data_IF_058088719783
#
_entry.id   IF_058088719783
#
_cell.length_a   1.000
_cell.length_b   1.000
_cell.length_c   1.000
_cell.angle_alpha   90.00
_cell.angle_beta   90.00
_cell.angle_gamma   90.00
#
_symmetry.space_group_name_H-M   'P 1'
#
loop_
_entity.id
_entity.type
_entity.pdbx_description
1 polymer ?
#
# COMPACT_ATOMS: atom_id res chain seq x y z
N UNK A 1 3.79 -1.97 13.09
CA UNK A 1 4.55 -1.93 11.82
C UNK A 1 5.57 -2.03 11.95
N UNK A 2 6.59 -1.97 12.97
CA UNK A 2 8.00 -2.15 13.07
C UNK A 2 8.19 -3.67 12.71
N UNK A 3 7.34 -4.78 13.49
CA UNK A 3 6.77 -6.30 13.12
C UNK A 3 7.00 -6.40 11.96
N UNK A 4 6.27 -5.88 11.55
CA UNK A 4 5.34 -6.65 10.46
C UNK A 4 6.90 -5.84 8.83
N UNK A 5 7.06 -4.76 9.36
CA UNK A 5 8.45 -4.08 8.43
C UNK A 5 9.63 -5.27 8.49
N UNK A 6 9.74 -6.09 9.37
CA UNK A 6 10.83 -6.84 10.13
C UNK A 6 10.72 -8.49 9.12
N UNK A 7 9.35 -8.29 9.31
CA UNK A 7 8.38 -9.48 9.04
C UNK A 7 9.05 -9.75 7.21
N UNK A 8 8.65 -9.11 6.42
CA UNK A 8 8.21 -8.38 5.38
C UNK A 8 9.77 -8.13 4.71
N UNK A 9 10.68 -7.66 5.43
CA UNK A 9 12.21 -8.13 4.72
C UNK A 9 13.27 -9.57 5.11
N UNK A 10 11.96 -10.04 5.82
CA UNK A 10 13.32 -11.60 5.74
C UNK A 10 14.40 -11.44 7.07
N UNK A 11 13.79 -10.49 7.82
CA UNK A 11 14.14 -10.63 9.50
C UNK A 11 15.27 -11.80 9.64
N UNK A 12 14.32 -13.28 9.45
CA UNK A 12 14.62 -14.20 10.43
C UNK A 12 15.18 -15.31 9.25
N UNK A 13 14.74 -15.00 7.76
CA UNK A 13 15.37 -16.25 6.77
C UNK A 13 16.41 -16.83 7.14
N UNK A 14 17.35 -16.10 7.67
CA UNK A 14 18.77 -16.69 7.60
C UNK A 14 18.73 -17.83 8.70
N UNK A 15 17.30 -18.54 9.82
CA UNK A 15 17.96 -18.89 10.39
C UNK A 15 17.27 -20.57 9.76
N UNK A 16 17.29 -20.54 8.45
CA UNK A 16 16.12 -21.71 7.66
C UNK A 16 15.50 -22.44 8.22
N UNK A 17 14.17 -22.17 8.93
CA UNK A 17 13.42 -22.70 9.72
C UNK A 17 12.17 -23.11 8.53
N UNK A 18 11.76 -23.75 8.02
CA UNK A 18 10.54 -23.93 7.18
C UNK A 18 9.33 -23.52 7.71
N UNK A 19 9.08 -23.24 9.07
CA UNK A 19 8.10 -22.75 10.04
C UNK A 19 7.88 -20.81 9.76
N UNK A 20 9.41 -20.72 10.15
CA UNK A 20 9.77 -19.09 10.06
C UNK A 20 10.36 -18.25 8.96
N UNK A 21 9.54 -18.09 7.87
CA UNK A 21 10.02 -17.42 6.56
C UNK A 21 9.29 -16.81 5.90
N UNK A 22 9.75 -15.55 5.64
CA UNK A 22 9.00 -14.40 5.33
C UNK A 22 8.08 -14.22 3.89
N UNK A 23 8.67 -15.23 3.03
CA UNK A 23 8.00 -16.00 1.44
C UNK A 23 6.59 -16.66 1.85
N UNK A 24 6.34 -16.98 2.82
CA UNK A 24 4.83 -17.74 3.37
C UNK A 24 4.01 -17.07 4.43
N UNK A 25 4.63 -16.01 4.62
CA UNK A 25 3.77 -15.01 5.89
C UNK A 25 3.37 -13.53 4.80
N UNK A 26 1.80 -13.84 5.44
CA UNK A 26 1.34 -12.55 4.91
C UNK A 26 1.06 -11.54 5.91
N UNK A 27 1.61 -9.97 5.85
CA UNK A 27 1.31 -8.90 6.80
C UNK A 27 0.15 -8.85 6.96
N UNK A 28 -0.42 -8.03 8.12
CA UNK A 28 -1.82 -7.73 8.43
C UNK A 28 -1.79 -5.95 7.92
N UNK A 29 -2.00 -5.69 6.69
CA UNK A 29 -2.15 -4.45 5.92
C UNK A 29 -3.20 -4.93 4.33
N UNK A 30 -3.72 -3.97 4.11
CA UNK A 30 -3.97 -4.13 2.56
C UNK A 30 -3.09 -3.96 1.12
N UNK A 31 -1.78 -3.73 1.13
CA UNK A 31 -0.76 -4.39 0.39
C UNK A 31 -0.53 -5.80 0.53
N UNK A 32 -0.55 -6.52 -0.62
CA UNK A 32 -0.50 -8.02 -0.46
C UNK A 32 1.51 -7.85 -0.53
N UNK A 33 2.21 -8.97 0.54
CA UNK A 33 3.32 -8.75 1.40
C UNK A 33 4.18 -9.10 -0.11
N UNK A 34 3.80 -9.67 -1.51
CA UNK A 34 4.34 -10.11 -2.34
C UNK A 34 4.44 -8.69 -2.65
N UNK A 35 3.73 -7.93 -3.05
CA UNK A 35 3.87 -6.43 -4.08
C UNK A 35 5.09 -5.65 -2.91
N UNK A 36 4.42 -5.75 -1.52
CA UNK A 36 5.10 -4.90 -0.83
C UNK A 36 6.70 -5.33 -1.15
N UNK A 37 7.09 -6.75 -0.98
CA UNK A 37 8.51 -7.12 -1.09
C UNK A 37 8.84 -6.73 -2.42
N UNK A 38 8.18 -6.37 -3.47
CA UNK A 38 8.98 -5.99 -4.82
C UNK A 38 9.14 -4.39 -4.71
N UNK A 39 8.28 -3.62 -3.96
CA UNK A 39 8.25 -2.34 -4.43
C UNK A 39 9.37 -2.07 -3.40
N UNK A 40 9.60 -2.41 -2.24
CA UNK A 40 10.30 -2.42 -1.23
C UNK A 40 11.32 -2.77 -0.87
N UNK A 41 11.63 -4.01 -1.12
CA UNK A 41 12.70 -4.88 -0.85
C UNK A 41 13.80 -4.80 -2.09
N UNK A 42 12.91 -5.15 -3.18
CA UNK A 42 13.62 -4.76 -4.77
C UNK A 42 13.80 -3.39 -5.63
N UNK A 43 12.61 -2.64 -5.10
CA UNK A 43 13.10 -1.35 -6.46
C UNK A 43 13.12 -0.44 -5.61
N UNK A 44 12.61 0.12 -3.89
CA UNK A 44 13.09 0.36 -3.63
C UNK A 44 14.58 1.05 -2.51
N UNK A 45 15.13 -0.15 -1.97
CA UNK A 45 16.05 -0.48 -1.53
C UNK A 45 17.31 -0.99 -2.46
N UNK A 46 17.33 -1.48 -3.56
CA UNK A 46 18.22 -1.38 -4.97
C UNK A 46 18.39 0.28 -5.86
N UNK A 47 17.41 0.63 -5.79
CA UNK A 47 16.96 1.98 -6.45
C UNK A 47 16.88 3.17 -6.17
N UNK A 48 17.24 3.28 -4.84
CA UNK A 48 16.31 3.86 -3.51
C UNK A 48 17.10 5.56 -4.03
N UNK A 49 16.16 6.34 -3.64
CA UNK A 49 16.17 7.75 -4.53
C UNK A 49 16.93 8.19 -6.02
N UNK A 50 16.49 6.96 -7.01
CA UNK A 50 16.17 7.11 -8.51
C UNK A 50 15.20 7.43 -9.36
N UNK A 51 15.19 8.26 -9.54
CA UNK A 51 13.98 9.08 -10.42
C UNK A 51 13.93 7.90 -11.35
N UNK A 52 12.30 7.73 -11.09
CA UNK A 52 11.54 6.51 -12.39
C UNK A 52 11.74 5.39 -12.18
N UNK A 53 12.69 4.93 -11.08
CA UNK A 53 12.88 3.48 -10.68
C UNK A 53 12.33 3.40 -8.91
N UNK A 54 12.51 4.23 -8.33
CA UNK A 54 11.70 4.28 -7.10
C UNK A 54 10.51 4.72 -6.97
N UNK A 55 9.25 4.35 -6.76
CA UNK A 55 8.27 4.89 -7.00
C UNK A 55 7.96 5.44 -5.19
N UNK A 56 8.62 5.43 -4.33
CA UNK A 56 8.73 5.54 -2.81
C UNK A 56 8.88 6.95 -3.37
N UNK A 57 9.52 7.72 -4.33
CA UNK A 57 9.82 9.18 -4.79
C UNK A 57 8.43 9.36 -4.79
N UNK A 58 7.54 9.91 -3.53
CA UNK A 58 6.45 10.79 -4.02
C UNK A 58 5.25 9.95 -4.50
N UNK A 59 5.32 8.39 -4.48
CA UNK A 59 3.95 7.83 -4.50
C UNK A 59 3.14 8.32 -5.96
N UNK A 60 4.07 8.19 -6.54
CA UNK A 60 3.65 8.54 -8.43
C UNK A 60 2.89 10.38 -8.17
N UNK A 61 2.04 10.75 -7.44
CA UNK A 61 1.94 11.68 -6.91
C UNK A 61 2.30 13.11 -6.51
N UNK A 62 3.16 12.56 -5.97
CA UNK A 62 3.85 14.11 -4.82
C UNK A 62 4.87 14.58 -5.75
N UNK A 63 5.37 15.74 -5.68
CA UNK A 63 6.36 15.86 -5.86
C UNK A 63 7.24 16.37 -5.12
N UNK A 64 8.37 15.45 -4.84
CA UNK A 64 9.42 15.49 -3.14
C UNK A 64 10.64 15.70 -3.85
N UNK A 65 11.23 15.55 -4.93
CA UNK A 65 12.24 15.63 -5.69
C UNK A 65 12.73 17.04 -6.98
N UNK A 66 13.80 17.51 -7.15
CA UNK A 66 13.95 18.76 -8.41
C UNK A 66 13.91 17.81 -9.21
N UNK A 67 14.02 16.22 -9.70
CA UNK A 67 14.15 16.32 -10.80
C UNK A 67 13.25 15.47 -11.72
N UNK A 68 11.88 15.35 -10.77
CA UNK A 68 10.51 15.38 -11.18
C UNK A 68 9.92 17.16 -11.51
N UNK A 69 9.51 16.90 -13.25
CA UNK A 69 9.17 18.23 -13.68
C UNK A 69 7.89 18.74 -12.68
N UNK A 70 7.53 20.09 -12.94
CA UNK A 70 6.44 20.91 -12.04
C UNK A 70 5.20 20.68 -12.91
N UNK A 71 4.18 19.80 -12.77
CA UNK A 71 2.85 19.97 -13.21
C UNK A 71 1.87 20.81 -12.18
N UNK A 72 0.55 21.54 -12.75
CA UNK A 72 0.11 22.30 -12.25
C UNK A 72 -1.14 21.38 -10.75
N UNK A 73 -1.17 20.04 -11.41
CA UNK A 73 -2.04 19.51 -9.90
C UNK A 73 -1.01 19.47 -8.83
N UNK A 74 0.39 19.65 -8.76
CA UNK A 74 1.42 19.73 -7.54
C UNK A 74 1.08 21.01 -6.41
N UNK A 75 0.23 21.91 -7.21
CA UNK A 75 -0.06 22.86 -6.02
C UNK A 75 -0.92 21.93 -5.23
N UNK A 76 -1.56 21.06 -5.24
CA UNK A 76 -1.93 20.31 -3.82
C UNK A 76 -1.53 19.39 -3.32
N UNK A 77 0.07 19.21 -3.44
CA UNK A 77 0.71 18.23 -2.49
C UNK A 77 0.54 17.85 -1.73
N UNK A 78 0.70 19.04 -0.73
CA UNK A 78 -0.18 19.16 0.92
C UNK A 78 -1.07 18.73 0.92
N UNK A 79 -2.32 18.27 0.13
CA UNK A 79 -3.59 17.94 0.38
C UNK A 79 -3.26 16.15 0.26
N UNK A 80 -2.42 15.97 -1.13
CA UNK A 80 -2.67 14.78 -1.63
C UNK A 80 -1.35 14.00 -0.77
N UNK A 81 -0.82 14.98 0.38
CA UNK A 81 0.16 13.96 1.60
C UNK A 81 -0.53 13.72 2.32
N UNK A 82 -1.45 14.66 2.80
CA UNK A 82 -2.71 13.94 4.05
C UNK A 82 -3.32 13.20 4.00
N UNK A 83 -3.92 12.79 2.47
CA UNK A 83 -5.07 11.72 2.11
C UNK A 83 -3.99 10.61 2.27
N UNK A 84 -2.61 10.55 1.42
CA UNK A 84 -1.16 9.41 1.56
C UNK A 84 -1.83 8.85 2.49
N UNK A 85 -1.33 9.86 3.42
CA UNK A 85 -0.72 9.73 5.22
C UNK A 85 -2.00 8.91 6.03
N UNK A 86 -3.28 9.40 5.74
CA UNK A 86 -4.59 8.69 6.18
C UNK A 86 -4.39 7.12 5.88
N UNK A 87 -4.54 7.04 4.09
CA UNK A 87 -4.93 5.72 3.83
C UNK A 87 -3.44 4.92 3.52
N UNK A 88 -2.60 5.26 3.88
CA UNK A 88 -1.43 4.72 3.54
C UNK A 88 -1.10 3.35 3.31
N UNK A 89 -1.15 2.51 4.12
CA UNK A 89 -1.85 1.19 3.39
C UNK A 89 -2.75 0.86 2.13
N UNK A 90 -3.37 1.62 1.54
CA UNK A 90 -3.97 1.59 0.58
C UNK A 90 -3.05 2.29 -0.87
N UNK A 91 -2.66 3.09 -0.70
CA UNK A 91 -1.62 3.70 -0.76
C UNK A 91 -0.30 2.41 -1.85
N UNK A 92 0.18 1.74 -0.53
CA UNK A 92 1.41 0.96 -0.97
C UNK A 92 0.60 -0.39 -1.41
N UNK A 93 -0.63 -0.36 -1.11
CA UNK A 93 -1.51 -1.60 -2.30
C UNK A 93 -1.40 -1.03 -3.31
N UNK A 94 -1.86 -0.36 -4.17
CA UNK A 94 -2.18 0.50 -5.39
C UNK A 94 -0.66 0.31 -6.19
N UNK A 95 0.51 1.35 -5.33
CA UNK A 95 1.28 1.90 -6.04
C UNK A 95 1.47 0.68 -7.13
N UNK A 96 2.18 -0.58 -7.13
CA UNK A 96 2.70 -1.55 -7.81
C UNK A 96 1.47 -1.94 -8.79
N UNK A 97 0.25 -0.93 -9.04
CA UNK A 97 -0.32 -0.69 -9.97
C UNK A 97 -0.21 0.25 -11.13
N UNK A 98 0.59 0.95 -10.95
CA UNK A 98 1.25 1.65 -11.93
C UNK A 98 -0.03 2.86 -12.17
N UNK A 99 -0.62 3.59 -11.46
CA UNK A 99 -1.93 3.80 -11.83
C UNK A 99 -1.77 5.17 -12.72
N UNK A 100 -0.74 5.96 -12.25
CA UNK A 100 -0.46 7.28 -12.75
C UNK A 100 -0.09 6.74 -14.66
N UNK A 101 0.64 5.99 -15.00
CA UNK A 101 1.32 5.23 -15.84
C UNK A 101 -0.20 5.19 -16.54
N UNK A 102 -0.85 4.20 -15.95
CA UNK A 102 -1.45 3.14 -16.43
C UNK A 102 -2.84 4.35 -17.27
N UNK A 103 -3.34 5.51 -16.70
CA UNK A 103 -3.78 6.76 -16.70
C UNK A 103 -3.05 7.28 -17.90
N UNK A 104 -2.33 7.56 -17.79
CA UNK A 104 -1.38 8.62 -19.12
C UNK A 104 -1.59 7.55 -20.25
N UNK A 105 -1.28 6.40 -20.25
CA UNK A 105 -1.42 5.51 -21.11
C UNK A 105 -2.68 5.32 -21.88
N UNK A 106 -3.90 5.23 -20.83
CA UNK A 106 -5.42 5.36 -21.38
C UNK A 106 -5.53 7.23 -22.18
N UNK A 107 -5.23 7.88 -21.67
CA UNK A 107 -5.14 9.10 -22.30
C UNK A 107 -4.57 9.63 -23.25
N UNK A 108 -3.74 8.43 -23.91
CA UNK A 108 -2.81 8.23 -25.34
C UNK A 108 -1.46 9.25 -25.11
N UNK A 109 -0.94 9.60 -23.96
CA UNK A 109 0.26 10.51 -23.64
C UNK A 109 1.62 10.51 -23.09
N UNK A 110 2.18 9.30 -23.42
CA UNK A 110 3.69 8.91 -23.10
C UNK A 110 3.84 7.80 -24.03
N UNK A 111 5.51 8.17 -24.79
CA UNK A 111 5.64 7.54 -25.87
C UNK A 111 6.22 6.45 -24.93
N UNK A 112 6.33 5.93 -24.01
CA UNK A 112 7.06 5.43 -23.06
C UNK A 112 5.41 4.10 -22.43
N UNK A 113 4.63 4.59 -22.89
CA UNK A 113 3.01 4.01 -22.32
C UNK A 113 2.17 3.48 -23.47
N UNK A 114 2.54 3.84 -24.41
CA UNK A 114 1.85 3.20 -25.70
C UNK A 114 1.80 1.66 -25.87
N UNK A 115 2.17 0.93 -25.25
CA UNK A 115 2.25 -0.92 -25.13
C UNK A 115 2.04 -1.25 -23.40
N UNK A 116 1.07 -0.90 -23.30
CA UNK A 116 0.96 -1.25 -21.07
C UNK A 116 0.39 -2.29 -21.59
N UNK A 117 0.86 -3.36 -20.76
CA UNK A 117 0.53 -4.92 -20.49
C UNK A 117 -0.83 -4.88 -19.94
N UNK A 118 -1.80 -4.53 -20.65
CA UNK A 118 -3.52 -4.46 -19.95
C UNK A 118 -3.50 -5.87 -19.21
N UNK A 119 -3.17 -6.56 -19.79
CA UNK A 119 -3.52 -8.20 -19.01
C UNK A 119 -3.00 -8.79 -17.82
N UNK A 120 -1.19 -7.81 -17.72
CA UNK A 120 -0.76 -7.81 -16.57
C UNK A 120 -1.12 -6.89 -15.27
N UNK A 121 -1.86 -5.31 -15.71
CA UNK A 121 -2.52 -4.57 -14.60
C UNK A 121 -3.48 -5.11 -14.58
N UNK A 122 -4.63 -5.48 -15.22
CA UNK A 122 -5.77 -6.65 -14.25
C UNK A 122 -5.73 -7.49 -13.67
N UNK A 123 -4.43 -8.41 -13.36
CA UNK A 123 -3.82 -9.79 -12.82
C UNK A 123 -3.61 -8.92 -11.49
N UNK A 124 -3.13 -8.00 -11.53
CA UNK A 124 -2.07 -7.07 -10.39
C UNK A 124 -3.21 -6.60 -10.03
N UNK A 125 -4.51 -6.02 -10.32
CA UNK A 125 -5.56 -5.30 -9.87
C UNK A 125 -6.30 -6.25 -9.17
N UNK A 126 -6.55 -7.38 -9.71
CA UNK A 126 -7.15 -8.58 -8.68
C UNK A 126 -6.67 -8.84 -7.98
N UNK A 127 -5.33 -9.01 -7.43
CA UNK A 127 -4.39 -9.43 -6.08
C UNK A 127 -4.90 -8.03 -4.93
N UNK A 128 -4.33 -6.62 -5.87
CA UNK A 128 -4.84 -5.84 -4.90
C UNK A 128 -6.48 -5.53 -4.48
N UNK A 129 -7.44 -5.79 -5.53
CA UNK A 129 -8.74 -6.00 -4.68
C UNK A 129 -9.07 -6.61 -4.16
N UNK A 130 -8.47 -7.93 -3.99
CA UNK A 130 -9.08 -9.12 -3.26
C UNK A 130 -8.48 -8.36 -2.08
N UNK A 131 -7.03 -8.32 -1.76
CA UNK A 131 -6.05 -8.68 -0.42
C UNK A 131 -6.94 -7.36 0.30
N UNK A 132 -7.17 -5.97 -0.33
CA UNK A 132 -8.18 -5.10 0.38
C UNK A 132 -9.33 -5.44 0.60
N UNK A 133 -10.33 -6.43 -0.36
CA UNK A 133 -11.30 -6.62 0.58
C UNK A 133 -11.16 -7.86 1.53
N UNK A 134 -10.33 -8.79 1.51
CA UNK A 134 -10.36 -9.78 2.75
C UNK A 134 -10.03 -8.61 4.14
N UNK A 135 -9.47 -7.40 4.00
CA UNK A 135 -8.91 -6.79 5.12
C UNK A 135 -9.44 -5.94 5.28
N UNK A 136 -10.33 -5.30 4.94
CA UNK A 136 -11.44 -4.44 4.73
C UNK A 136 -12.92 -5.10 5.63
N UNK A 137 -12.91 -5.88 4.64
CA UNK A 137 -13.99 -6.81 5.23
C UNK A 137 -13.67 -7.60 6.86
N UNK A 138 -12.75 -7.99 7.08
CA UNK A 138 -11.86 -8.38 8.66
C UNK A 138 -12.16 -7.25 9.46
N UNK A 139 -11.41 -6.18 9.03
CA UNK A 139 -11.94 -5.15 10.25
C UNK A 139 -12.93 -4.18 10.26
N UNK A 140 -13.89 -4.26 9.23
CA UNK A 140 -15.22 -3.26 8.93
C UNK A 140 -16.65 -4.54 9.27
N UNK A 141 -16.46 -5.12 9.28
CA UNK A 141 -17.31 -6.43 8.95
C UNK A 141 -17.29 -7.39 9.67
N UNK A 142 -16.41 -8.53 9.93
CA UNK A 142 -16.26 -9.50 10.67
C UNK A 142 -15.87 -9.32 12.42
N UNK A 143 -15.04 -8.45 12.51
CA UNK A 143 -14.33 -8.14 13.71
C UNK A 143 -15.88 -6.97 14.66
N UNK A 144 -16.67 -6.24 13.78
CA UNK A 144 -16.82 -5.72 14.46
C UNK A 144 -18.79 -6.86 15.06
N UNK A 145 -19.01 -7.43 13.71
CA UNK A 145 -19.90 -8.48 13.99
C UNK A 145 -19.84 -9.60 15.01
N UNK A 146 -18.60 -10.20 15.40
CA UNK A 146 -18.39 -10.75 16.67
C UNK A 146 -18.57 -10.01 17.65
N UNK A 147 -18.58 -8.67 17.93
CA UNK A 147 -19.04 -7.80 19.07
C UNK A 147 -20.30 -7.87 18.89
N UNK A 148 -21.58 -8.23 17.94
CA UNK A 148 -22.39 -7.93 18.20
C UNK A 148 -23.38 -8.79 19.43
N UNK A 149 -22.71 -9.90 19.51
CA UNK A 149 -23.81 -10.72 20.50
C UNK A 149 -23.63 -10.35 21.73
N UNK A 150 -22.36 -9.56 22.28
CA UNK A 150 -21.85 -8.77 24.19
C UNK A 150 -22.41 -7.65 24.00
N UNK A 151 -22.70 -6.72 22.69
CA UNK A 151 -23.29 -5.57 23.19
C UNK A 151 -24.25 -4.84 21.92
N UNK A 152 -25.13 -5.95 21.21
CA UNK A 152 -25.96 -5.46 20.17
C UNK A 152 -24.80 -4.29 19.04
N UNK A 153 -25.71 -3.11 18.47
CA UNK A 153 -25.20 -2.50 17.72
C UNK A 153 -24.15 -1.27 18.10
N UNK A 154 -23.93 -1.19 19.30
CA UNK A 154 -23.34 -0.16 20.38
C UNK A 154 -21.96 -1.14 20.10
N UNK A 155 -21.73 -2.81 19.94
CA UNK A 155 -20.56 -2.92 20.07
C UNK A 155 -19.87 -3.06 18.77
N UNK A 156 -20.88 -3.47 17.67
CA UNK A 156 -20.43 -3.15 16.03
C UNK A 156 -19.51 -1.94 16.14
N UNK A 157 -20.18 -0.78 16.40
CA UNK A 157 -19.65 0.53 16.17
C UNK A 157 -18.63 0.83 17.08
N UNK A 158 -18.48 0.47 18.19
CA UNK A 158 -17.71 0.85 19.18
C UNK A 158 -16.28 -0.01 18.57
N UNK A 159 -16.16 -1.67 17.92
CA UNK A 159 -15.33 -2.16 17.20
C UNK A 159 -14.92 -1.61 16.08
N UNK A 160 -16.52 -1.01 15.25
CA UNK A 160 -15.79 -0.71 14.12
C UNK A 160 -14.73 0.92 14.17
N UNK A 161 -15.30 1.97 15.24
CA UNK A 161 -14.63 3.28 15.18
C UNK A 161 -13.25 2.81 15.88
N UNK A 162 -12.65 1.72 17.11
CA UNK A 162 -11.21 1.17 17.54
C UNK A 162 -10.89 1.03 15.87
N UNK A 163 -11.03 -0.17 15.01
CA UNK A 163 -10.54 -0.51 14.05
C UNK A 163 -10.27 0.26 13.55
N UNK A 164 -10.84 1.59 12.84
CA UNK A 164 -10.69 2.83 11.85
C UNK A 164 -9.41 3.64 12.43
N UNK A 165 -9.66 3.72 13.96
CA UNK A 165 -8.56 4.44 14.82
C UNK A 165 -7.41 4.00 14.42
N UNK A 166 -7.73 2.68 15.27
CA UNK A 166 -6.30 1.80 15.13
C UNK A 166 -5.74 1.53 13.30
N UNK A 167 -6.17 1.42 12.67
CA UNK A 167 -5.47 1.52 11.25
C UNK A 167 -5.35 3.34 10.94
N UNK A 168 -5.88 4.26 11.50
CA UNK A 168 -5.22 5.38 10.97
C UNK A 168 -4.25 5.81 11.72
N UNK A 169 -3.92 5.55 12.86
CA UNK A 169 -2.72 5.51 13.25
C UNK A 169 -1.54 5.15 13.00
N UNK A 170 -2.22 3.62 12.98
CA UNK A 170 -0.90 2.91 11.73
C UNK A 170 -0.67 3.74 10.62
N UNK A 171 -1.49 3.58 9.78
CA UNK A 171 -1.37 4.69 8.53
C UNK A 171 -0.41 6.05 8.78
N UNK A 172 -0.65 6.50 9.40
CA UNK A 172 0.08 7.51 9.79
C UNK A 172 1.68 7.44 10.70
N UNK A 173 1.66 6.48 11.26
CA UNK A 173 3.23 6.09 11.67
C UNK A 173 4.08 5.21 10.61
N UNK A 174 3.19 4.40 9.66
CA UNK A 174 4.15 3.86 8.62
C UNK A 174 4.21 4.91 7.22
N UNK A 175 3.24 6.05 7.38
CA UNK A 175 3.88 6.97 6.23
C UNK A 175 4.99 8.02 6.74
N UNK A 176 5.25 7.71 7.81
CA UNK A 176 6.63 8.34 8.36
C UNK A 176 7.78 7.74 8.42
N UNK A 177 7.60 6.23 8.64
CA UNK A 177 8.77 5.73 9.10
C UNK A 177 9.03 4.15 8.23
N UNK A 178 8.00 4.44 7.25
CA UNK A 178 8.61 3.54 5.67
C UNK A 178 8.49 4.05 4.75
#
# INVERSE_FOLDING_TARGET
>A
NELGHNIMHGQWDWMNDPEIHSTTWEWDSACDSSFWRHTHNYMHHKYTNVTDLDDDIGYGILRVTRDQPWEPYMLFNPVYNVILMLGFQYGKAVQHLELMNALKAALNGGAQYREHDWPEFRNRLKVVLTKIAKQTAKDYVLFPAMAVPIAGSAGFRRSALANMTANTVRNVWDHVTI
#
